data_IF_599171513133
#
_entry.id   IF_599171513133
#
_cell.length_a   1.000
_cell.length_b   1.000
_cell.length_c   1.000
_cell.angle_alpha   90.00
_cell.angle_beta   90.00
_cell.angle_gamma   90.00
#
_symmetry.space_group_name_H-M   'P 1'
#
loop_
_entity.id
_entity.type
_entity.pdbx_description
1 polymer ?
#
# COMPACT_ATOMS: atom_id res chain seq x y z
N UNK A 1 4.60 -20.48 -3.96
CA UNK A 1 3.62 -19.06 -3.58
C UNK A 1 3.90 -18.84 -2.37
N UNK A 2 4.33 -19.37 -1.57
CA UNK A 2 4.77 -19.22 0.37
C UNK A 2 5.53 -18.13 -0.09
N UNK A 3 6.95 -18.02 -0.62
CA UNK A 3 7.67 -17.27 -0.38
C UNK A 3 7.67 -15.43 -0.65
N UNK A 4 6.31 -15.10 -1.66
CA UNK A 4 5.78 -14.17 -2.11
C UNK A 4 5.10 -13.20 -0.83
N UNK A 5 4.37 -14.36 0.00
CA UNK A 5 3.39 -13.90 1.14
C UNK A 5 4.26 -13.72 2.22
N UNK A 6 5.56 -14.50 2.92
CA UNK A 6 6.44 -14.19 3.52
C UNK A 6 7.17 -13.01 3.29
N UNK A 7 7.59 -12.80 2.10
CA UNK A 7 7.99 -11.61 2.02
C UNK A 7 7.39 -10.17 2.17
N UNK A 8 5.96 -10.38 1.95
CA UNK A 8 5.32 -9.12 2.31
C UNK A 8 4.90 -8.92 3.35
N UNK A 9 4.56 -9.89 4.59
CA UNK A 9 4.42 -9.64 5.41
C UNK A 9 5.49 -9.22 5.94
N UNK A 10 6.44 -9.47 6.26
CA UNK A 10 7.74 -9.43 7.38
C UNK A 10 8.77 -9.21 6.45
N UNK A 11 9.35 -8.36 5.59
CA UNK A 11 9.81 -7.64 4.72
C UNK A 11 9.32 -5.62 4.67
N UNK A 12 7.93 -6.33 4.17
CA UNK A 12 7.10 -5.29 3.68
C UNK A 12 5.63 -4.35 4.66
N UNK A 13 6.16 -5.36 5.83
CA UNK A 13 4.79 -4.85 6.73
C UNK A 13 3.41 -5.18 6.30
N UNK A 14 3.33 -6.01 4.98
CA UNK A 14 1.89 -6.14 4.51
C UNK A 14 0.79 -7.13 5.37
N UNK A 15 0.16 -6.45 6.10
CA UNK A 15 -0.68 -7.36 7.25
C UNK A 15 -2.14 -7.21 6.88
N UNK A 16 -2.90 -6.39 5.36
CA UNK A 16 -4.08 -6.67 5.43
C UNK A 16 -3.95 -6.33 3.77
N UNK A 17 -5.02 -7.09 2.93
CA UNK A 17 -5.39 -6.48 2.17
C UNK A 17 -6.89 -5.85 1.52
N UNK A 18 -6.66 -4.76 0.56
CA UNK A 18 -5.69 -4.15 -0.58
C UNK A 18 -4.76 -3.13 0.37
N UNK A 19 -3.31 -3.43 0.41
CA UNK A 19 -2.35 -2.97 0.70
C UNK A 19 -1.40 -1.81 -0.89
N UNK A 20 -1.10 -0.54 -0.93
CA UNK A 20 -0.46 0.52 -2.02
C UNK A 20 0.71 0.79 -1.52
N UNK A 21 1.87 0.88 -2.48
CA UNK A 21 2.81 2.00 -1.64
C UNK A 21 2.85 3.00 -2.57
N UNK A 22 2.62 4.51 -2.04
CA UNK A 22 2.40 5.79 -3.23
C UNK A 22 4.34 6.09 -2.79
N UNK A 23 4.74 6.76 -3.43
CA UNK A 23 6.00 7.43 -3.51
C UNK A 23 7.07 6.05 -1.89
N UNK A 24 7.06 5.57 -1.72
CA UNK A 24 7.74 4.39 -0.90
C UNK A 24 6.82 4.59 0.29
N UNK A 25 5.34 5.10 0.70
CA UNK A 25 4.73 5.08 1.96
C UNK A 25 3.41 4.33 1.66
N UNK A 26 3.60 3.37 2.89
CA UNK A 26 2.49 2.53 2.91
C UNK A 26 0.69 2.71 3.43
N UNK A 27 0.10 2.38 2.26
CA UNK A 27 -1.63 2.72 2.89
C UNK A 27 -2.42 1.65 2.57
N UNK A 28 -3.04 1.28 3.65
CA UNK A 28 -3.79 0.01 3.69
C UNK A 28 -5.47 0.71 3.67
N UNK A 29 -6.19 -1.05 3.09
CA UNK A 29 -7.33 -1.03 2.78
C UNK A 29 -7.75 -0.23 1.32
N UNK A 30 -8.90 -0.31 1.25
CA UNK A 30 -9.89 -0.38 -0.20
C UNK A 30 -9.45 1.55 -0.32
N UNK A 31 -8.92 2.37 -0.84
CA UNK A 31 -9.01 3.55 -1.20
C UNK A 31 -10.04 3.97 -1.68
N UNK A 32 -10.95 5.19 -1.89
CA UNK A 32 -12.03 5.60 -2.63
C UNK A 32 -10.75 6.45 -4.05
N UNK A 33 -10.92 6.68 -4.72
CA UNK A 33 -10.20 7.17 -5.65
C UNK A 33 -10.07 9.09 -5.92
N UNK A 34 -10.85 9.24 -5.25
CA UNK A 34 -10.62 11.11 -4.43
C UNK A 34 -9.43 11.11 -3.22
N UNK A 35 -9.93 9.74 -2.64
CA UNK A 35 -8.28 9.44 -1.45
C UNK A 35 -7.06 9.56 -1.91
N UNK A 36 -6.84 8.50 -3.42
CA UNK A 36 -5.67 8.78 -3.43
C UNK A 36 -5.36 9.77 -4.58
N UNK A 37 -6.37 10.32 -5.30
CA UNK A 37 -5.94 11.64 -6.21
C UNK A 37 -5.74 12.43 -4.73
N UNK A 38 -6.07 13.16 -4.00
CA UNK A 38 -5.19 13.63 -2.86
C UNK A 38 -3.90 13.37 -1.95
N UNK A 39 -3.98 12.21 -2.20
CA UNK A 39 -2.53 11.35 -1.80
C UNK A 39 -1.34 11.72 -2.78
N UNK A 40 -1.70 11.80 -4.40
CA UNK A 40 -0.86 11.88 -5.44
C UNK A 40 -1.02 13.52 -5.20
N UNK A 41 -1.75 14.36 -5.24
CA UNK A 41 -1.36 15.90 -5.47
C UNK A 41 -0.91 16.54 -4.02
N UNK A 42 -0.99 16.12 -3.40
CA UNK A 42 0.19 16.48 -1.84
C UNK A 42 1.80 16.05 -2.01
N UNK A 43 2.02 15.27 -2.85
CA UNK A 43 3.17 14.90 -3.59
C UNK A 43 4.44 15.57 -4.86
N UNK A 44 3.06 16.33 -5.54
CA UNK A 44 3.47 17.25 -6.54
C UNK A 44 4.58 17.90 -5.83
#
# INVERSE_FOLDING_TARGET
>A
MVKTKERGQFQMGVDSTPTFFIKGKKYRGALKPEQVLGVLDSML
#
